data_IF_775675689728
#
_entry.id   IF_775675689728
#
_cell.length_a   1.000
_cell.length_b   1.000
_cell.length_c   1.000
_cell.angle_alpha   90.00
_cell.angle_beta   90.00
_cell.angle_gamma   90.00
#
_symmetry.space_group_name_H-M   'P 1'
#
loop_
_entity.id
_entity.type
_entity.pdbx_description
1 polymer ?
#
# COMPACT_ATOMS: atom_id res chain seq x y z
N UNK A 1 14.87 9.66 10.16
CA UNK A 1 14.63 8.26 8.93
C UNK A 1 15.76 7.84 8.43
N UNK A 2 17.14 8.27 9.07
CA UNK A 2 18.56 7.83 8.93
C UNK A 2 18.39 6.52 9.88
N UNK A 3 17.88 6.36 10.66
CA UNK A 3 17.74 5.10 11.91
C UNK A 3 16.65 3.82 11.36
N UNK A 4 15.95 3.97 10.31
CA UNK A 4 15.59 3.13 9.87
C UNK A 4 16.26 2.89 7.89
N UNK A 5 16.94 3.92 7.61
CA UNK A 5 17.43 3.34 6.32
C UNK A 5 18.94 2.66 6.71
N UNK A 6 19.73 3.03 7.67
CA UNK A 6 20.92 2.26 7.63
C UNK A 6 20.35 0.53 7.90
N UNK A 7 19.83 0.26 8.70
CA UNK A 7 19.71 -1.36 8.79
C UNK A 7 19.55 -1.86 7.42
N UNK A 8 18.21 -1.30 6.98
CA UNK A 8 17.63 -1.47 6.09
C UNK A 8 18.56 -1.85 4.74
N UNK A 9 19.75 -1.22 4.17
CA UNK A 9 20.49 -1.06 3.48
C UNK A 9 21.78 -2.22 3.98
N UNK A 10 21.60 -2.28 5.43
CA UNK A 10 22.50 -3.32 5.67
C UNK A 10 22.37 -4.78 5.37
N UNK A 11 20.72 -4.85 5.44
CA UNK A 11 20.00 -5.80 5.32
C UNK A 11 20.02 -6.56 3.94
N UNK A 12 19.95 -5.46 3.10
CA UNK A 12 19.73 -5.09 1.51
C UNK A 12 21.36 -5.70 1.40
N UNK A 13 22.28 -4.90 1.70
CA UNK A 13 23.43 -5.64 1.54
C UNK A 13 23.92 -7.38 1.55
N UNK A 14 23.59 -7.51 3.02
CA UNK A 14 23.52 -8.80 3.44
C UNK A 14 22.78 -9.75 2.49
N UNK A 15 21.60 -9.37 2.05
CA UNK A 15 20.68 -10.38 1.00
C UNK A 15 21.73 -10.52 -0.27
N UNK A 16 21.77 -9.48 -0.21
CA UNK A 16 22.58 -9.65 -1.91
C UNK A 16 24.06 -10.81 -1.59
N UNK A 17 24.60 -10.39 -1.04
CA UNK A 17 25.97 -11.46 -0.39
C UNK A 17 25.12 -13.13 -0.66
N UNK A 18 23.93 -13.56 -0.47
CA UNK A 18 24.00 -14.60 -1.31
C UNK A 18 23.15 -14.91 -2.62
N UNK A 19 22.21 -14.06 -3.08
CA UNK A 19 21.34 -13.92 -4.09
C UNK A 19 22.51 -13.15 -5.44
N UNK A 20 22.87 -12.63 -4.96
CA UNK A 20 24.35 -12.61 -6.17
C UNK A 20 23.81 -10.91 -7.07
N UNK A 21 22.11 -10.94 -6.87
CA UNK A 21 21.58 -9.29 -7.87
C UNK A 21 20.46 -8.87 -6.96
N UNK A 22 20.90 -7.19 -6.91
CA UNK A 22 20.17 -6.03 -5.93
C UNK A 22 18.88 -6.09 -5.63
N UNK A 23 18.30 -6.28 -7.37
CA UNK A 23 16.90 -6.53 -7.89
C UNK A 23 15.94 -6.99 -6.95
N UNK A 24 16.84 -8.97 -6.92
CA UNK A 24 16.07 -9.85 -6.41
C UNK A 24 16.08 -9.78 -4.75
N UNK A 25 16.90 -8.83 -4.07
CA UNK A 25 17.39 -8.52 -3.01
C UNK A 25 16.56 -7.64 -2.31
N UNK A 26 16.01 -6.68 -3.04
CA UNK A 26 14.70 -5.85 -2.52
C UNK A 26 13.70 -6.56 -3.44
N UNK A 27 13.47 -7.59 -3.56
CA UNK A 27 11.96 -8.15 -3.79
C UNK A 27 12.51 -8.83 -1.75
N UNK A 28 13.21 -9.75 -2.13
CA UNK A 28 13.40 -10.22 -0.66
C UNK A 28 13.32 -9.54 0.43
N UNK A 29 14.03 -8.32 0.44
CA UNK A 29 13.75 -7.15 1.79
C UNK A 29 12.44 -6.98 1.96
N UNK A 30 11.57 -6.63 0.69
CA UNK A 30 10.43 -6.31 0.44
C UNK A 30 9.19 -7.15 1.45
N UNK A 31 9.51 -8.53 1.11
CA UNK A 31 9.09 -9.62 1.81
C UNK A 31 9.02 -9.90 3.16
N UNK A 32 10.49 -9.85 3.54
CA UNK A 32 10.82 -9.68 4.96
C UNK A 32 9.65 -8.12 5.84
N UNK A 33 10.39 -7.40 5.32
CA UNK A 33 9.68 -5.84 5.45
C UNK A 33 8.29 -6.17 5.62
N UNK A 34 7.22 -6.43 5.22
CA UNK A 34 6.06 -7.04 5.12
C UNK A 34 5.63 -8.00 5.69
N UNK A 35 6.20 -9.00 6.23
CA UNK A 35 5.92 -10.48 7.11
C UNK A 35 6.18 -9.47 8.52
N UNK A 36 7.22 -9.05 8.55
CA UNK A 36 7.31 -8.39 10.11
C UNK A 36 6.52 -7.20 10.25
N UNK A 37 5.67 -6.24 9.54
CA UNK A 37 4.29 -5.39 9.60
C UNK A 37 3.25 -6.03 9.16
N UNK A 38 3.22 -7.84 9.12
CA UNK A 38 2.10 -8.54 8.89
C UNK A 38 0.92 -8.09 9.77
N UNK A 39 1.16 -8.33 11.50
CA UNK A 39 0.35 -7.95 12.23
C UNK A 39 -0.19 -7.01 12.42
N UNK A 40 0.24 -5.71 12.25
CA UNK A 40 0.16 -4.46 12.36
C UNK A 40 -1.25 -4.49 11.26
N UNK A 41 -0.78 -4.68 9.82
CA UNK A 41 -1.69 -4.62 8.37
C UNK A 41 -3.18 -5.49 9.19
N UNK A 42 -2.79 -6.33 9.03
CA UNK A 42 -4.25 -6.93 9.41
C UNK A 42 -5.11 -6.51 10.39
N UNK A 43 -4.47 -5.71 11.32
CA UNK A 43 -5.55 -5.14 12.32
C UNK A 43 -5.65 -3.68 11.65
N UNK A 44 -5.65 -3.46 10.90
CA UNK A 44 -5.70 -2.56 9.80
C UNK A 44 -7.09 -3.03 8.98
N UNK A 45 -6.16 -3.92 8.14
CA UNK A 45 -7.38 -4.28 6.90
C UNK A 45 -9.01 -4.85 7.93
N UNK A 46 -8.80 -5.62 9.10
CA UNK A 46 -9.82 -5.86 10.29
C UNK A 46 -10.89 -4.74 10.34
N UNK A 47 -10.33 -3.41 10.57
CA UNK A 47 -11.30 -2.31 10.48
C UNK A 47 -11.48 -1.61 9.51
N UNK A 48 -10.90 -1.37 8.29
CA UNK A 48 -11.40 -1.52 7.13
C UNK A 48 -12.36 -2.57 6.62
N UNK A 49 -12.73 -3.72 6.79
CA UNK A 49 -13.50 -4.69 6.55
C UNK A 49 -14.86 -4.10 7.47
N UNK A 50 -14.64 -3.88 8.79
CA UNK A 50 -15.57 -3.35 10.04
C UNK A 50 -16.01 -1.85 8.92
N UNK A 51 -15.70 -1.81 8.97
CA UNK A 51 -16.27 -0.08 7.71
C UNK A 51 -16.89 -0.75 6.98
N UNK A 52 -16.21 -1.09 5.73
CA UNK A 52 -17.41 -1.69 4.84
C UNK A 52 -18.67 -2.13 5.35
N UNK A 53 -19.05 -2.64 6.55
CA UNK A 53 -20.15 -3.11 6.66
C UNK A 53 -20.98 -2.32 7.50
N UNK A 54 -20.93 -1.18 7.70
CA UNK A 54 -20.94 -0.11 8.38
C UNK A 54 -21.60 0.83 6.77
N UNK A 55 -21.03 0.93 5.83
CA UNK A 55 -21.44 1.87 4.46
C UNK A 55 -22.99 1.87 4.01
N UNK A 56 -23.65 0.72 4.27
CA UNK A 56 -25.50 1.44 4.16
C UNK A 56 -25.75 1.67 5.16
N UNK A 57 -25.31 1.86 6.46
CA UNK A 57 -25.59 2.34 7.53
C UNK A 57 -25.37 3.86 7.51
N UNK A 58 -24.01 4.35 7.14
CA UNK A 58 -23.14 5.57 6.66
C UNK A 58 -24.30 5.98 5.60
N UNK A 59 -24.43 5.51 4.56
CA UNK A 59 -25.32 6.46 3.13
C UNK A 59 -26.56 6.76 3.52
N UNK A 60 -27.40 6.40 4.52
CA UNK A 60 -28.80 6.65 5.36
C UNK A 60 -28.80 7.73 6.06
N UNK A 61 -27.44 8.13 6.60
CA UNK A 61 -26.46 9.13 7.51
C UNK A 61 -26.82 10.24 6.64
N UNK A 62 -25.85 10.05 5.63
CA UNK A 62 -25.65 10.96 4.50
C UNK A 62 -26.97 11.66 3.76
N UNK A 63 -27.78 10.60 3.98
CA UNK A 63 -29.46 11.75 3.03
C UNK A 63 -29.85 11.69 4.02
N UNK A 64 -29.71 11.05 5.40
CA UNK A 64 -30.34 11.90 6.23
C UNK A 64 -30.07 13.99 6.48
N UNK A 65 -28.20 13.77 6.79
CA UNK A 65 -27.74 14.96 7.21
C UNK A 65 -27.30 15.92 5.98
N UNK A 66 -27.69 15.71 4.78
CA UNK A 66 -27.25 16.20 3.42
C UNK A 66 -27.34 17.37 3.81
N UNK A 67 -27.97 18.12 4.33
CA UNK A 67 -27.76 19.94 4.10
C UNK A 67 -27.21 20.21 5.19
N UNK A 68 -26.69 19.09 7.00
CA UNK A 68 -25.93 19.82 7.36
C UNK A 68 -24.87 18.78 7.93
N UNK A 69 -23.43 19.08 7.37
CA UNK A 69 -22.29 18.56 7.22
C UNK A 69 -21.95 18.53 8.66
N UNK A 70 -21.91 19.41 9.77
CA UNK A 70 -21.46 19.22 11.00
C UNK A 70 -22.11 18.14 11.93
N UNK A 71 -23.65 18.47 11.95
CA UNK A 71 -24.38 17.23 12.69
C UNK A 71 -23.76 15.89 11.65
N UNK A 72 -23.42 15.80 10.52
CA UNK A 72 -23.28 14.69 9.23
C UNK A 72 -22.04 13.77 10.55
N UNK A 73 -20.85 14.79 10.85
CA UNK A 73 -19.92 14.36 10.95
C UNK A 73 -19.94 13.84 12.48
N UNK A 74 -20.41 14.58 13.11
CA UNK A 74 -21.03 13.88 14.58
C UNK A 74 -21.53 13.41 14.74
N UNK A 75 -22.64 12.57 13.90
CA UNK A 75 -23.53 11.14 13.87
C UNK A 75 -22.59 10.27 13.61
N UNK A 76 -21.52 10.30 12.31
CA UNK A 76 -20.51 9.24 11.62
C UNK A 76 -19.70 8.86 12.84
N UNK A 77 -19.09 10.10 13.18
CA UNK A 77 -18.19 9.50 14.82
C UNK A 77 -18.93 8.94 15.78
N UNK A 78 -20.02 9.13 16.05
CA UNK A 78 -20.68 8.74 16.98
C UNK A 78 -21.12 7.09 16.80
N UNK A 79 -21.75 6.80 15.41
CA UNK A 79 -21.29 5.65 15.07
C UNK A 79 -20.36 4.49 14.74
N UNK A 80 -19.24 5.04 14.35
CA UNK A 80 -17.75 5.03 14.77
C UNK A 80 -17.50 4.12 15.99
N UNK A 81 -17.51 4.98 17.08
CA UNK A 81 -17.55 4.39 18.71
C UNK A 81 -18.46 3.60 18.54
N UNK A 82 -19.56 3.64 18.68
CA UNK A 82 -20.65 2.64 19.27
C UNK A 82 -20.33 1.36 18.50
N UNK A 83 -19.78 1.16 17.63
CA UNK A 83 -19.30 -0.10 16.79
C UNK A 83 -18.40 -0.41 16.96
N UNK A 84 -16.97 0.34 18.08
CA UNK A 84 -15.92 0.09 17.98
C UNK A 84 -14.85 0.41 16.46
N UNK A 85 -15.05 0.92 15.71
CA UNK A 85 -14.40 1.07 14.40
C UNK A 85 -13.11 2.23 14.41
N UNK A 86 -12.37 2.42 14.26
CA UNK A 86 -10.96 3.12 13.91
C UNK A 86 -11.27 3.57 12.52
N UNK A 87 -11.58 4.86 12.13
CA UNK A 87 -11.47 5.40 10.67
C UNK A 87 -10.18 5.36 10.39
N UNK A 88 -8.86 5.76 11.11
CA UNK A 88 -7.85 5.44 11.07
C UNK A 88 -7.20 4.45 10.48
N UNK A 89 -7.94 3.14 11.03
CA UNK A 89 -7.67 1.87 10.39
C UNK A 89 -7.42 1.60 8.75
N UNK A 90 -8.16 2.51 8.10
CA UNK A 90 -7.98 2.25 6.94
C UNK A 90 -6.87 2.82 6.08
N UNK A 91 -6.06 4.16 6.61
CA UNK A 91 -5.11 4.55 5.77
C UNK A 91 -3.67 3.87 6.82
N UNK A 92 -3.96 3.05 7.86
CA UNK A 92 -2.81 2.56 8.99
C UNK A 92 -1.35 1.96 8.16
N UNK A 93 -2.10 0.89 6.57
CA UNK A 93 -1.39 0.57 5.53
C UNK A 93 -0.24 1.74 4.86
N UNK A 94 -1.45 2.75 4.59
CA UNK A 94 -0.18 3.79 3.87
C UNK A 94 0.80 4.45 4.88
N UNK A 95 0.11 4.73 5.82
CA UNK A 95 0.81 5.33 6.94
C UNK A 95 2.57 4.80 7.18
N UNK A 96 2.34 3.81 7.60
CA UNK A 96 3.10 2.29 7.76
C UNK A 96 4.32 2.22 6.18
N UNK A 97 3.60 2.69 5.38
CA UNK A 97 4.38 2.50 3.78
C UNK A 97 5.36 3.62 3.67
N UNK A 98 5.00 4.87 4.57
CA UNK A 98 5.88 6.18 3.80
C UNK A 98 7.23 6.00 4.76
N UNK A 99 7.61 5.55 5.57
CA UNK A 99 8.63 5.71 6.86
C UNK A 99 9.70 4.61 6.22
N UNK A 100 9.19 3.48 5.09
CA UNK A 100 9.71 2.28 4.84
C UNK A 100 10.29 2.62 3.51
N UNK A 101 9.29 3.60 2.52
CA UNK A 101 9.10 4.21 0.68
C UNK A 101 10.63 5.27 0.97
N UNK A 102 11.01 6.22 2.18
CA UNK A 102 11.53 7.15 2.44
C UNK A 102 12.94 6.90 2.66
N UNK A 103 12.96 5.26 3.71
CA UNK A 103 14.06 4.80 4.11
C UNK A 103 15.15 4.08 3.08
N UNK A 104 13.59 3.81 2.48
CA UNK A 104 14.17 2.96 0.90
C UNK A 104 15.30 3.87 -0.08
N UNK A 105 14.05 5.11 -0.21
CA UNK A 105 14.19 6.18 -1.76
C UNK A 105 16.04 6.75 -0.96
N UNK A 106 16.07 6.66 0.54
CA UNK A 106 17.03 7.79 0.63
C UNK A 106 18.42 6.64 0.51
N UNK A 107 18.28 5.27 1.11
CA UNK A 107 19.30 4.16 0.94
C UNK A 107 19.68 3.62 -0.49
N UNK A 108 18.58 3.85 -1.53
CA UNK A 108 18.77 3.43 -2.51
C UNK A 108 19.46 4.73 -3.60
N UNK A 109 19.15 6.28 -3.39
CA UNK A 109 19.99 7.05 -4.08
C UNK A 109 21.40 7.47 -3.43
N UNK A 110 21.75 6.85 -2.11
CA UNK A 110 23.12 6.81 -1.83
C UNK A 110 23.89 5.93 -1.32
N UNK A 111 23.48 4.67 -2.02
CA UNK A 111 24.05 3.58 -2.00
C UNK A 111 24.62 3.81 -3.52
N UNK A 112 25.72 3.59 -3.51
CA UNK A 112 27.06 3.52 -4.58
C UNK A 112 26.78 2.27 -5.01
N UNK A 113 26.34 0.89 -4.76
CA UNK A 113 26.60 -0.25 -5.15
C UNK A 113 25.45 -0.21 -5.81
N UNK A 114 24.36 0.42 -6.06
CA UNK A 114 23.16 0.29 -6.90
C UNK A 114 23.57 0.74 -8.37
N UNK A 115 24.32 1.95 -8.12
CA UNK A 115 24.95 2.05 -9.48
C UNK A 115 24.89 0.96 -10.88
N UNK A 116 25.07 0.77 -11.99
CA UNK A 116 24.77 0.22 -12.98
C UNK A 116 24.80 -1.21 -12.55
N UNK A 117 23.92 -1.65 -11.00
CA UNK A 117 23.63 -2.96 -11.01
C UNK A 117 21.89 -3.19 -11.76
N UNK A 118 22.56 -4.27 -12.44
CA UNK A 118 21.25 -4.49 -13.62
C UNK A 118 20.51 -5.82 -12.11
N UNK A 119 19.13 -5.70 -13.02
CA UNK A 119 18.24 -6.56 -12.34
C UNK A 119 17.59 -7.38 -13.39
N UNK A 120 16.74 -8.10 -14.54
CA UNK A 120 16.53 -8.78 -14.75
C UNK A 120 15.93 -8.12 -16.59
N UNK A 121 16.47 -8.43 -17.35
CA UNK A 121 15.89 -8.49 -18.87
C UNK A 121 16.57 -6.99 -19.34
N UNK A 122 15.23 -5.95 -19.70
CA UNK A 122 15.87 -4.32 -20.01
C UNK A 122 16.11 -3.55 -18.56
N UNK A 123 16.22 -4.34 -17.11
CA UNK A 123 16.59 -3.61 -16.12
C UNK A 123 18.14 -3.28 -16.25
N UNK A 124 18.64 -2.67 -16.69
CA UNK A 124 20.39 -2.38 -16.69
C UNK A 124 20.81 -1.68 -15.77
N UNK A 125 20.23 -0.50 -14.88
CA UNK A 125 20.85 0.04 -14.18
C UNK A 125 19.27 0.45 -12.85
N UNK A 126 19.14 -0.01 -11.60
CA UNK A 126 18.09 0.25 -10.51
C UNK A 126 18.48 1.43 -10.10
N UNK A 127 19.70 2.32 -10.31
CA UNK A 127 19.70 3.84 -9.86
C UNK A 127 18.56 4.85 -10.62
N UNK A 128 18.58 4.38 -12.21
CA UNK A 128 17.80 4.74 -12.98
C UNK A 128 16.51 4.63 -13.19
N UNK A 129 16.21 5.55 -13.59
CA UNK A 129 14.42 5.51 -14.15
C UNK A 129 14.43 4.16 -15.37
N UNK A 130 13.36 3.20 -15.30
CA UNK A 130 13.08 2.09 -16.10
C UNK A 130 13.12 2.97 -17.90
N UNK A 131 14.05 2.31 -18.59
CA UNK A 131 13.90 3.31 -19.94
C UNK A 131 13.26 2.92 -20.96
N UNK A 132 12.77 1.59 -20.48
CA UNK A 132 11.06 0.99 -21.50
C UNK A 132 9.63 1.56 -20.44
N UNK A 133 9.97 1.71 -19.75
CA UNK A 133 8.47 2.38 -18.62
C UNK A 133 7.89 0.96 -18.46
N UNK A 134 8.12 0.03 -18.61
CA UNK A 134 7.46 -1.45 -18.27
C UNK A 134 6.81 -1.67 -16.39
N UNK A 135 8.57 -1.05 -16.08
CA UNK A 135 8.11 -1.29 -14.47
C UNK A 135 7.16 -0.22 -14.22
N UNK A 136 6.87 1.04 -15.00
CA UNK A 136 6.17 2.08 -14.03
C UNK A 136 4.89 1.62 -14.15
N UNK A 137 4.15 1.17 -15.67
CA UNK A 137 3.35 0.42 -15.76
C UNK A 137 2.65 -0.26 -15.06
N UNK A 138 3.29 -1.14 -14.62
CA UNK A 138 3.00 -2.55 -14.06
C UNK A 138 2.22 -2.40 -12.99
N UNK A 139 3.33 -1.01 -11.87
CA UNK A 139 2.88 -0.83 -11.11
C UNK A 139 1.31 0.27 -10.46
N UNK A 140 1.42 0.84 -12.19
CA UNK A 140 0.56 1.74 -12.41
C UNK A 140 -1.18 0.71 -12.04
N UNK A 141 -0.95 -0.42 -13.18
CA UNK A 141 -1.70 -1.65 -12.89
C UNK A 141 -2.11 -2.11 -11.43
N UNK A 142 -0.86 -2.35 -11.02
CA UNK A 142 -0.89 -2.97 -9.78
C UNK A 142 -2.09 -1.97 -8.64
N UNK A 143 -1.23 -0.96 -8.49
CA UNK A 143 -1.79 0.25 -7.98
C UNK A 143 -3.98 0.35 -8.12
N UNK A 144 -3.82 0.05 -9.31
CA UNK A 144 -5.69 0.03 -9.91
C UNK A 144 -6.48 -1.09 -9.46
N UNK A 145 -5.80 -2.44 -9.69
CA UNK A 145 -6.21 -3.53 -8.98
C UNK A 145 -6.42 -3.59 -7.15
N UNK A 146 -4.95 -3.00 -6.57
CA UNK A 146 -5.82 -2.67 -5.42
C UNK A 146 -6.48 -1.80 -5.13
N UNK A 147 -6.66 -0.62 -5.57
CA UNK A 147 -7.58 -0.06 -5.06
C UNK A 147 -8.96 -0.64 -5.48
N UNK A 148 -9.32 -1.26 -6.14
CA UNK A 148 -10.59 -1.54 -6.72
C UNK A 148 -10.60 -2.82 -5.82
N UNK A 149 -9.66 -3.39 -5.01
CA UNK A 149 -9.99 -4.77 -3.88
C UNK A 149 -9.95 -3.96 -2.24
N UNK A 150 -9.57 -2.68 -2.34
CA UNK A 150 -9.50 -1.87 -0.83
C UNK A 150 -10.91 -1.72 -0.86
N UNK A 151 -11.79 -1.70 0.05
CA UNK A 151 -13.36 -1.22 -0.06
C UNK A 151 -12.69 0.51 0.67
N UNK A 152 -13.55 1.38 -0.69
CA UNK A 152 -13.48 2.58 -0.20
C UNK A 152 -13.97 3.19 1.02
N UNK A 153 -13.98 3.81 1.68
CA UNK A 153 -14.54 4.30 2.89
C UNK A 153 -16.04 5.54 2.33
N UNK A 154 -16.64 4.87 2.75
CA UNK A 154 -18.34 5.83 2.36
C UNK A 154 -18.23 7.17 2.97
N UNK A 155 -17.21 7.28 3.63
CA UNK A 155 -16.93 8.69 4.24
C UNK A 155 -16.35 9.63 3.38
N UNK A 156 -16.34 9.50 1.86
CA UNK A 156 -15.62 10.17 1.24
C UNK A 156 -16.43 10.89 0.20
N UNK A 157 -16.72 12.16 0.49
CA UNK A 157 -17.25 13.23 -0.18
C UNK A 157 -17.05 12.89 -1.80
N UNK A 158 -17.85 12.82 -2.47
CA UNK A 158 -17.74 12.78 -4.28
C UNK A 158 -16.55 13.21 -4.50
N UNK A 159 -15.87 14.15 -4.37
CA UNK A 159 -14.76 15.37 -5.00
C UNK A 159 -13.35 14.42 -4.27
N UNK A 160 -14.05 13.81 -3.16
CA UNK A 160 -12.27 13.05 -2.60
C UNK A 160 -12.20 11.43 -3.22
N UNK A 161 -13.34 10.99 -3.44
CA UNK A 161 -13.49 9.58 -4.71
C UNK A 161 -13.02 9.84 -5.55
N UNK A 162 -13.26 10.80 -6.32
CA UNK A 162 -12.68 10.68 -7.89
C UNK A 162 -10.74 11.15 -7.87
N UNK A 163 -10.90 12.16 -6.70
CA UNK A 163 -9.22 12.36 -6.58
C UNK A 163 -8.73 10.79 -5.97
N UNK A 164 -8.66 10.09 -5.41
CA UNK A 164 -8.43 8.69 -4.58
C UNK A 164 -8.77 8.15 -6.28
N UNK A 165 -9.71 7.87 -7.20
CA UNK A 165 -9.86 7.15 -8.30
C UNK A 165 -8.41 7.66 -9.41
N UNK A 166 -8.26 8.93 -9.33
CA UNK A 166 -7.52 9.49 -10.05
C UNK A 166 -5.90 9.06 -9.96
N UNK A 167 -5.33 8.49 -8.76
CA UNK A 167 -4.16 8.61 -7.37
C UNK A 167 -3.63 8.11 -8.28
N UNK A 168 -3.97 6.57 -8.89
CA UNK A 168 -2.68 5.23 -9.84
C UNK A 168 -2.74 5.91 -10.77
N UNK A 169 -3.24 6.63 -11.57
CA UNK A 169 -2.58 7.30 -12.89
C UNK A 169 -1.64 8.67 -12.60
N UNK A 170 -1.68 9.70 -11.81
CA UNK A 170 -0.85 10.78 -11.35
C UNK A 170 0.39 10.03 -10.97
N UNK A 171 0.57 8.58 -10.26
CA UNK A 171 1.45 7.92 -9.35
C UNK A 171 2.51 7.50 -10.35
N UNK A 172 1.45 6.91 -11.32
CA UNK A 172 2.27 6.26 -12.39
C UNK A 172 3.06 7.33 -13.22
N UNK A 173 2.64 8.31 -13.63
CA UNK A 173 3.77 9.36 -13.86
C UNK A 173 5.08 9.73 -12.99
N UNK A 174 4.90 10.03 -12.09
CA UNK A 174 5.83 10.49 -11.06
C UNK A 174 6.56 9.12 -11.22
N UNK A 175 6.43 7.87 -11.34
CA UNK A 175 6.92 6.88 -11.39
C UNK A 175 8.00 6.74 -12.66
N UNK A 176 7.68 7.05 -13.45
CA UNK A 176 8.50 7.09 -14.75
C UNK A 176 9.93 8.09 -14.40
N UNK A 177 9.98 8.79 -13.48
CA UNK A 177 10.90 9.55 -12.57
C UNK A 177 11.93 8.84 -11.80
N UNK A 178 11.30 8.09 -11.37
CA UNK A 178 11.83 7.23 -10.12
C UNK A 178 12.56 6.18 -10.04
N UNK A 179 13.73 5.87 -9.66
CA UNK A 179 14.49 4.77 -9.27
C UNK A 179 13.98 3.31 -9.78
N UNK A 180 14.67 2.38 -11.11
CA UNK A 180 13.66 0.95 -11.06
C UNK A 180 13.82 0.42 -10.22
N UNK A 181 14.99 0.76 -9.05
CA UNK A 181 14.72 -0.06 -7.52
C UNK A 181 13.94 0.10 -6.72
N UNK A 182 13.40 1.34 -6.52
CA UNK A 182 11.90 2.12 -5.93
C UNK A 182 10.66 1.49 -6.43
N UNK A 183 10.83 1.44 -7.69
CA UNK A 183 9.59 1.42 -8.36
C UNK A 183 9.49 -0.13 -8.73
N UNK A 184 10.26 -1.72 -8.29
CA UNK A 184 10.54 -2.85 -7.90
C UNK A 184 9.90 -3.16 -6.55
N UNK A 185 10.18 -2.30 -6.05
CA UNK A 185 9.76 -1.90 -4.67
C UNK A 185 8.61 -2.29 -4.23
N UNK A 186 8.19 -0.91 -4.80
CA UNK A 186 6.55 -0.46 -4.52
C UNK A 186 5.69 -1.59 -5.29
N UNK A 187 6.02 -2.36 -6.60
CA UNK A 187 5.45 -3.13 -7.40
C UNK A 187 5.40 -4.72 -6.45
N UNK A 188 6.34 -4.62 -5.83
CA UNK A 188 6.52 -6.12 -5.16
C UNK A 188 5.32 -5.85 -3.69
N UNK A 189 5.66 -4.34 -3.47
CA UNK A 189 4.49 -4.39 -2.39
C UNK A 189 3.52 -4.06 -2.49
N UNK A 190 3.26 -3.57 -3.80
CA UNK A 190 1.16 -3.88 -4.09
C UNK A 190 0.94 -5.13 -4.26
N UNK A 191 1.79 -6.72 -5.02
CA UNK A 191 1.30 -7.71 -5.14
C UNK A 191 1.00 -8.08 -3.82
N UNK A 192 2.31 -8.25 -2.95
CA UNK A 192 2.26 -8.64 -1.92
C UNK A 192 0.38 -7.99 -1.09
N UNK A 193 0.22 -7.02 -1.04
CA UNK A 193 -1.10 -6.38 -0.63
C UNK A 193 -2.17 -7.63 -1.35
N UNK A 194 -2.24 -7.03 -2.38
CA UNK A 194 -3.31 -7.57 -3.25
C UNK A 194 -3.22 -9.06 -2.64
N UNK A 195 -2.62 -9.92 -2.78
CA UNK A 195 -2.22 -11.33 -2.06
C UNK A 195 -2.65 -11.45 -0.44
N UNK A 196 -2.51 -10.62 0.26
CA UNK A 196 -2.80 -10.53 1.34
C UNK A 196 -4.23 -10.29 1.24
N UNK A 197 -4.46 -9.70 0.49
CA UNK A 197 -6.21 -8.77 0.83
C UNK A 197 -7.19 -10.37 -0.15
N UNK A 198 -6.43 -10.85 -0.72
CA UNK A 198 -7.50 -11.87 -1.54
C UNK A 198 -7.67 -13.07 -0.31
N UNK A 199 -6.40 -13.67 0.11
CA UNK A 199 -6.23 -14.56 0.98
C UNK A 199 -7.56 -13.77 2.43
N UNK A 200 -7.23 -12.72 2.87
CA UNK A 200 -8.13 -12.59 3.73
C UNK A 200 -9.97 -12.79 3.55
N UNK A 201 -9.98 -12.46 1.87
CA UNK A 201 -11.22 -12.36 1.98
C UNK A 201 -11.95 -13.91 1.69
N UNK A 202 -11.21 -15.02 1.05
CA UNK A 202 -11.31 -16.07 0.91
C UNK A 202 -11.51 -16.72 2.43
N UNK A 203 -10.55 -16.39 3.42
CA UNK A 203 -10.78 -17.00 4.71
C UNK A 203 -12.27 -16.86 5.51
N UNK A 204 -12.57 -15.47 5.11
CA UNK A 204 -13.88 -15.25 5.80
C UNK A 204 -15.20 -16.11 5.04
N UNK A 205 -15.06 -15.69 3.71
CA UNK A 205 -16.03 -16.76 3.15
C UNK A 205 -15.91 -18.46 3.83
N UNK A 206 -15.22 -18.75 4.12
CA UNK A 206 -15.22 -20.15 4.92
C UNK A 206 -15.32 -20.26 6.21
N UNK A 207 -15.26 -19.03 6.95
CA UNK A 207 -15.77 -18.83 8.19
C UNK A 207 -17.35 -18.24 8.02
N UNK A 208 -17.84 -17.69 7.24
CA UNK A 208 -19.44 -17.68 6.89
C UNK A 208 -20.22 -18.69 6.81
N UNK A 209 -19.72 -19.62 6.22
CA UNK A 209 -20.25 -21.06 6.08
C UNK A 209 -20.06 -21.84 7.52
N UNK A 210 -19.35 -21.71 8.47
CA UNK A 210 -19.41 -22.88 9.31
C UNK A 210 -19.76 -22.16 10.64
N UNK A 211 -20.65 -21.24 10.67
CA UNK A 211 -21.41 -20.48 11.94
C UNK A 211 -22.54 -21.19 11.83
N UNK A 212 -23.69 -22.23 12.77
CA UNK A 212 -24.64 -22.70 12.61
C UNK A 212 -25.79 -21.15 13.06
#
# INVERSE_FOLDING_TARGET
LEVLAAPLLDLLRWIYKYVGNYGVAIIILTIIVRLVLFPLTLKGMKSMKRMQQLAPRMKKLQEKYKNNKEKLNQEMMAMYRKNKVNPLGGCLPMLLQLPVFFALYSSLSSAVELRHAPFLFWINDLSQPDGLGITPLLMGVSMFFQQKLTPQSAMMDPTQAKIMQMLPIIFTFFTFTFPAGLTIYWLTSNCLSILQQLVLNRIKTCLLYTSP
#
